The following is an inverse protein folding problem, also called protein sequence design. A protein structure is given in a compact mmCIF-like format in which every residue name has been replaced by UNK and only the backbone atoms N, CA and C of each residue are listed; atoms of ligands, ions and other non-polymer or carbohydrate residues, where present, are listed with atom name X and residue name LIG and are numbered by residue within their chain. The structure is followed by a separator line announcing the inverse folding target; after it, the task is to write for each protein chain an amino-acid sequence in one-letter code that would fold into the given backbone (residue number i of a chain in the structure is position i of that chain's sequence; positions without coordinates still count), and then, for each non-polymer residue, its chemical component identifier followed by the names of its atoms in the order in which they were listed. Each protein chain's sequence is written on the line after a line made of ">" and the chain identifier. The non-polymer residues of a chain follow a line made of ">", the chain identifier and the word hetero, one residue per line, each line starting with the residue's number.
data_IF_798426316311
#
_entry.id   IF_798426316311
#
_cell.length_a   1.000
_cell.length_b   1.000
_cell.length_c   1.000
_cell.angle_alpha   90.00
_cell.angle_beta   90.00
_cell.angle_gamma   90.00
#
_symmetry.space_group_name_H-M   'P 1'
#
loop_
_entity.id
_entity.type
_entity.pdbx_description
1 polymer ?
#
# COMPACT_ATOMS: atom_id res chain seq x y z
N UNK A 1 -3.39 -16.13 1.86
CA UNK A 1 -3.76 -15.11 1.23
C UNK A 1 -4.82 -15.51 0.57
N UNK A 2 -5.64 -14.79 0.80
CA UNK A 2 -7.42 -15.36 -0.53
C UNK A 2 -7.50 -13.89 -1.30
N UNK A 3 -8.33 -14.42 -2.34
CA UNK A 3 -8.63 -13.77 -3.44
C UNK A 3 -9.98 -13.56 -3.03
N UNK A 4 -10.98 -12.33 -2.92
CA UNK A 4 -12.72 -12.79 -2.79
C UNK A 4 -13.40 -13.04 -4.59
N UNK A 5 -13.86 -13.50 -5.24
CA UNK A 5 -14.65 -13.28 -6.06
C UNK A 5 -15.43 -11.85 -5.91
N UNK A 6 -15.45 -10.99 -7.11
CA UNK A 6 -16.60 -9.88 -7.01
C UNK A 6 -17.58 -10.03 -8.02
N UNK A 7 -18.60 -9.86 -8.01
CA UNK A 7 -19.36 -9.83 -9.18
C UNK A 7 -19.62 -8.49 -9.88
N UNK A 8 -18.95 -7.45 -9.46
CA UNK A 8 -19.18 -5.88 -9.85
C UNK A 8 -18.77 -6.12 -10.86
N UNK A 9 -19.71 -5.29 -11.70
CA UNK A 9 -18.37 -4.60 -12.87
C UNK A 9 -17.88 -4.15 -13.02
N UNK A 10 -16.69 -4.16 -13.33
CA UNK A 10 -15.28 -2.69 -13.58
C UNK A 10 -14.45 -3.13 -12.11
N UNK A 11 -14.48 -4.74 -11.24
CA UNK A 11 -13.70 -4.87 -10.78
C UNK A 11 -13.06 -5.77 -11.12
N UNK A 12 -11.55 -6.06 -10.79
CA UNK A 12 -10.86 -7.07 -11.61
C UNK A 12 -10.24 -7.69 -10.38
N UNK A 13 -9.98 -7.78 -8.97
CA UNK A 13 -9.84 -8.39 -7.92
C UNK A 13 -10.13 -7.65 -6.43
N UNK A 14 -10.34 -8.34 -5.92
CA UNK A 14 -10.95 -8.42 -4.33
C UNK A 14 -9.99 -8.78 -3.55
N UNK A 15 -8.79 -8.27 -3.00
CA UNK A 15 -7.24 -8.83 -2.08
C UNK A 15 -7.56 -8.88 -0.29
N UNK A 16 -7.94 -10.22 -0.06
CA UNK A 16 -8.10 -10.10 1.59
C UNK A 16 -6.04 -9.84 1.90
N UNK A 17 -5.61 -8.91 2.43
CA UNK A 17 -4.42 -8.79 2.99
C UNK A 17 -4.15 -9.69 4.30
N UNK A 18 -3.34 -10.96 4.57
CA UNK A 18 -3.19 -11.60 5.80
C UNK A 18 -2.30 -10.77 6.72
N UNK A 19 -2.49 -10.84 7.50
CA UNK A 19 -1.74 -10.20 8.90
C UNK A 19 -0.02 -10.39 9.03
N UNK A 20 1.00 -10.09 8.90
CA UNK A 20 2.25 -10.33 8.67
C UNK A 20 2.65 -9.53 10.04
N UNK A 21 3.60 -10.68 10.46
CA UNK A 21 4.96 -9.76 11.50
C UNK A 21 5.94 -9.34 10.89
N UNK A 22 6.37 -8.59 11.11
CA UNK A 22 7.28 -7.47 10.27
C UNK A 22 9.01 -7.81 11.59
N UNK A 23 8.80 -8.69 12.38
CA UNK A 23 9.69 -8.17 13.46
C UNK A 23 9.10 -7.79 14.82
N UNK A 24 9.61 -8.16 16.06
CA UNK A 24 9.40 -8.01 17.22
C UNK A 24 7.95 -7.71 17.40
N UNK A 25 7.20 -8.85 16.81
CA UNK A 25 5.42 -8.52 17.20
C UNK A 25 4.72 -7.33 16.58
N UNK A 26 5.60 -7.35 15.61
CA UNK A 26 4.92 -5.97 14.70
C UNK A 26 4.59 -6.13 13.35
N UNK A 27 2.90 -6.10 13.92
CA UNK A 27 1.46 -7.12 12.81
C UNK A 27 1.11 -5.73 12.03
N UNK A 28 1.42 -5.98 10.33
CA UNK A 28 0.75 -5.39 9.71
C UNK A 28 0.16 -5.83 8.41
N UNK A 29 -1.31 -5.43 7.92
CA UNK A 29 -1.55 -6.22 7.36
C UNK A 29 -0.95 -6.00 5.35
N UNK A 30 -0.41 -6.47 4.68
CA UNK A 30 0.35 -6.52 3.76
C UNK A 30 -0.48 -6.58 2.35
N UNK A 31 -1.10 -5.65 1.45
CA UNK A 31 -1.76 -5.90 0.51
C UNK A 31 -1.08 -6.15 -0.60
N UNK A 32 0.14 -5.09 -0.48
CA UNK A 32 1.23 -5.63 -1.99
C UNK A 32 2.33 -5.75 -1.12
N UNK A 33 3.75 -6.32 -1.88
CA UNK A 33 3.29 -7.15 -3.14
C UNK A 33 2.33 -8.88 -2.62
N UNK A 34 1.60 -9.04 -3.30
CA UNK A 34 0.33 -10.05 -2.95
C UNK A 34 0.45 -10.91 -4.11
N UNK A 35 0.06 -12.75 -4.32
CA UNK A 35 0.62 -13.50 -5.10
C UNK A 35 -0.61 -13.47 -6.33
N UNK A 36 -1.85 -12.84 -6.11
CA UNK A 36 -2.78 -12.28 -7.01
C UNK A 36 -2.67 -10.88 -7.83
N UNK A 37 -1.40 -10.46 -6.99
CA UNK A 37 -1.29 -8.62 -7.73
C UNK A 37 0.10 -8.25 -6.69
N UNK A 38 1.17 -8.23 -8.28
CA UNK A 38 1.90 -7.55 -7.13
C UNK A 38 2.46 -6.13 -7.23
N UNK A 39 1.68 -5.38 -7.55
CA UNK A 39 1.93 -4.05 -8.23
C UNK A 39 0.71 -3.29 -8.33
N UNK A 40 0.33 -1.85 -7.98
CA UNK A 40 -0.98 -1.49 -8.69
C UNK A 40 -0.46 -0.19 -9.27
N UNK A 41 -0.26 0.51 -10.47
CA UNK A 41 0.85 1.45 -10.85
C UNK A 41 2.33 1.41 -10.25
N UNK A 42 2.63 2.42 -9.98
CA UNK A 42 3.82 2.29 -9.14
C UNK A 42 4.17 1.84 -7.89
N UNK A 43 2.86 1.32 -6.83
CA UNK A 43 3.10 1.10 -5.44
C UNK A 43 3.45 -0.42 -5.94
N UNK A 44 4.44 -0.79 -5.42
CA UNK A 44 5.25 -2.23 -5.05
C UNK A 44 4.86 -2.57 -4.19
N UNK A 45 4.97 -1.71 -2.67
CA UNK A 45 4.48 -2.15 -1.55
C UNK A 45 3.21 -1.83 -0.30
N UNK A 46 2.81 -1.75 -0.14
CA UNK A 46 0.84 -1.91 0.69
C UNK A 46 0.92 -2.06 1.91
N UNK A 47 1.34 -1.76 3.01
CA UNK A 47 0.92 -2.47 4.34
C UNK A 47 -0.01 -1.14 5.19
N UNK A 48 -1.04 -1.77 5.63
CA UNK A 48 -1.77 -1.24 6.74
C UNK A 48 -1.46 -2.00 8.31
N UNK A 49 -0.73 -0.67 8.63
CA UNK A 49 -0.45 -0.38 10.11
C UNK A 49 -1.82 -0.10 11.39
N UNK A 50 -2.55 -1.33 11.64
CA UNK A 50 -3.56 -0.94 12.86
C UNK A 50 -5.10 -0.79 12.79
N UNK A 51 -5.67 -0.60 13.36
CA UNK A 51 -5.74 -0.01 13.99
C UNK A 51 -5.14 -0.36 15.82
N UNK A 52 -4.04 0.08 16.42
CA UNK A 52 -3.73 -0.14 17.53
C UNK A 52 -3.77 0.61 18.68
N UNK A 53 -4.16 0.07 19.49
CA UNK A 53 -3.62 0.95 21.11
C UNK A 53 -2.66 0.48 21.66
N UNK A 54 -1.81 1.39 22.08
CA UNK A 54 -0.60 1.18 22.73
C UNK A 54 -0.86 1.45 24.28
N UNK A 55 -0.32 0.44 25.46
CA UNK A 55 0.36 1.29 26.61
C UNK A 55 1.39 2.11 26.83
N UNK A 56 1.37 2.65 27.72
CA UNK A 56 2.15 4.38 27.97
C UNK A 56 3.70 3.05 27.81
N UNK A 57 4.89 3.47 27.37
CA UNK A 57 5.75 3.15 27.44
C UNK A 57 5.65 1.67 26.21
N UNK A 58 4.91 1.69 25.85
CA UNK A 58 5.10 0.37 24.68
C UNK A 58 4.72 1.01 23.37
N UNK A 59 5.14 1.85 22.62
CA UNK A 59 5.35 2.71 21.63
C UNK A 59 6.04 1.92 20.81
N UNK A 60 5.84 2.05 19.73
CA UNK A 60 6.92 1.23 18.36
C UNK A 60 8.07 2.27 18.24
N UNK A 61 8.60 1.56 17.98
CA UNK A 61 10.31 1.86 17.51
C UNK A 61 10.37 1.73 16.02
N UNK A 62 10.12 2.86 15.37
CA UNK A 62 10.55 3.02 13.97
C UNK A 62 11.91 3.29 13.84
N UNK A 63 12.49 2.09 13.46
CA UNK A 63 14.27 2.32 13.00
C UNK A 63 14.42 3.81 12.71
N UNK A 64 16.01 4.06 12.93
CA UNK A 64 16.15 5.38 12.02
C UNK A 64 16.46 5.22 10.36
N UNK A 65 15.18 6.22 10.04
CA UNK A 65 15.11 6.40 8.64
C UNK A 65 15.58 8.10 8.19
N UNK A 66 16.11 8.37 7.13
CA UNK A 66 16.23 9.88 7.07
C UNK A 66 14.64 10.52 6.14
N UNK A 67 14.76 11.58 6.73
CA UNK A 67 14.28 12.47 5.51
C UNK A 67 14.89 13.95 5.73
N UNK A 68 14.27 14.45 4.87
CA UNK A 68 14.70 15.77 4.27
C UNK A 68 13.80 16.56 3.79
N UNK A 69 13.76 17.94 3.76
CA UNK A 69 12.51 18.72 3.01
C UNK A 69 11.58 18.84 3.03
N UNK A 70 10.74 18.31 4.29
CA UNK A 70 9.58 17.88 4.60
C UNK A 70 8.76 19.55 5.16
N UNK A 71 7.80 19.98 4.31
CA UNK A 71 6.45 20.62 4.33
C UNK A 71 5.54 20.16 4.24
N UNK A 72 4.87 19.40 4.56
CA UNK A 72 3.69 18.38 3.57
C UNK A 72 2.00 19.22 3.89
N UNK A 73 2.07 19.88 3.12
CA UNK A 73 0.98 20.93 2.66
C UNK A 73 0.04 20.21 1.58
N UNK A 74 -0.35 19.24 1.97
CA UNK A 74 -1.25 18.12 1.06
C UNK A 74 -2.56 18.70 0.47
N UNK A 75 -2.89 18.91 -1.16
CA UNK A 75 -3.94 19.68 -1.17
C UNK A 75 -5.05 18.78 -0.80
N UNK A 76 -6.30 19.49 -0.72
CA UNK A 76 -7.33 18.76 -0.10
C UNK A 76 -8.71 19.54 -1.15
N UNK A 77 -9.54 18.03 -1.21
CA UNK A 77 -10.66 18.83 -1.89
C UNK A 77 -12.00 18.18 -0.94
N UNK A 78 -13.21 18.92 -0.81
CA UNK A 78 -14.35 18.25 0.10
C UNK A 78 -15.46 18.56 -0.58
N UNK A 79 -16.43 17.48 -0.59
CA UNK A 79 -17.99 17.63 -1.16
C UNK A 79 -19.10 17.02 -1.00
N UNK A 80 -19.93 17.09 -0.32
CA UNK A 80 -21.13 15.86 -0.69
C UNK A 80 -20.50 15.14 0.68
N UNK A 81 -20.07 15.34 1.40
CA UNK A 81 -19.17 14.34 2.71
C UNK A 81 -18.29 13.28 2.16
N UNK A 82 -17.73 13.85 1.45
CA UNK A 82 -16.39 13.15 0.91
C UNK A 82 -15.64 13.99 0.80
N UNK A 83 -14.52 13.42 1.56
CA UNK A 83 -13.67 14.82 1.87
C UNK A 83 -11.94 14.21 1.30
N UNK A 84 -11.28 14.09 -0.14
CA UNK A 84 -10.33 13.65 -0.14
C UNK A 84 -8.88 14.54 -0.28
N UNK A 85 -7.49 13.94 0.66
CA UNK A 85 -6.69 14.59 1.02
C UNK A 85 -5.30 14.27 -0.22
N UNK A 86 -5.13 14.42 -0.94
CA UNK A 86 -4.03 14.39 -2.19
C UNK A 86 -2.16 14.47 -1.68
N UNK A 87 -1.73 13.02 -1.43
CA UNK A 87 -0.28 12.74 -0.76
C UNK A 87 0.39 13.04 -1.47
N UNK A 88 0.41 12.57 -2.37
CA UNK A 88 1.44 11.96 -3.87
C UNK A 88 0.58 11.99 -5.31
N UNK A 89 1.27 12.81 -6.81
CA UNK A 89 0.53 12.31 -7.85
C UNK A 89 -0.92 13.66 -8.06
N UNK A 90 -1.54 13.06 -8.92
CA UNK A 90 -2.94 13.84 -9.64
C UNK A 90 -3.96 13.08 -9.21
N UNK A 91 -4.94 13.99 -8.49
CA UNK A 91 -6.73 12.78 -8.76
C UNK A 91 -7.46 14.33 -8.56
N UNK A 92 -8.82 14.15 -8.92
CA UNK A 92 -10.00 14.85 -8.84
C UNK A 92 -9.41 16.39 -9.07
N UNK A 93 -8.54 17.00 -10.26
CA UNK A 93 -8.35 18.11 -10.18
C UNK A 93 -7.30 18.85 -9.41
N UNK A 94 -6.59 17.99 -8.79
CA UNK A 94 -5.56 18.38 -7.27
C UNK A 94 -4.48 17.66 -8.32
N UNK A 95 -3.20 18.58 -7.79
CA UNK A 95 -2.13 18.43 -7.86
C UNK A 95 -1.26 18.19 -6.47
N UNK A 96 -0.35 17.27 -6.75
CA UNK A 96 0.70 17.44 -5.03
C UNK A 96 1.84 17.83 -5.17
N UNK A 97 2.22 18.70 -4.49
CA UNK A 97 3.78 19.50 -4.43
C UNK A 97 4.83 18.56 -4.36
N UNK A 98 4.28 17.33 -4.48
CA UNK A 98 5.51 15.99 -4.55
C UNK A 98 5.90 15.68 -5.87
N UNK A 99 7.10 15.80 -6.09
CA UNK A 99 7.77 15.17 -7.46
C UNK A 99 7.29 13.77 -7.17
N UNK A 100 6.64 13.76 -8.05
CA UNK A 100 6.89 11.92 -9.10
C UNK A 100 7.53 11.57 -10.21
N UNK A 101 8.09 10.68 -10.25
CA UNK A 101 8.78 9.88 -11.66
C UNK A 101 8.10 8.66 -12.67
N UNK A 102 6.13 9.08 -12.34
CA UNK A 102 5.40 8.42 -13.39
C UNK A 102 4.34 9.44 -12.94
N UNK A 103 3.41 8.70 -13.72
CA UNK A 103 1.89 9.16 -13.51
C UNK A 103 1.62 8.03 -12.22
N UNK A 104 1.24 8.89 -11.22
CA UNK A 104 0.52 8.16 -9.86
C UNK A 104 -1.00 8.98 -9.13
N UNK A 105 -1.63 8.14 -8.32
CA UNK A 105 -2.17 8.60 -7.27
C UNK A 105 -2.56 8.22 -5.65
N UNK A 106 -1.56 8.78 -5.03
CA UNK A 106 -2.14 8.14 -3.85
C UNK A 106 -2.55 9.43 -3.08
N UNK A 107 -3.89 9.04 -2.49
CA UNK A 107 -5.10 9.65 -1.97
C UNK A 107 -5.35 9.15 -0.46
N UNK A 108 -5.65 10.06 0.60
CA UNK A 108 -6.81 9.85 1.86
C UNK A 108 -7.91 10.20 1.73
N UNK A 109 -8.90 9.06 1.54
CA UNK A 109 -10.72 9.27 1.13
C UNK A 109 -11.26 9.27 2.35
N UNK A 110 -11.62 10.43 3.37
CA UNK A 110 -13.14 10.10 4.32
C UNK A 110 -14.45 10.42 3.80
N UNK A 111 -15.08 9.42 4.05
CA UNK A 111 -16.51 9.66 3.46
C UNK A 111 -17.36 9.47 5.06
N UNK A 112 -18.44 10.58 4.88
CA UNK A 112 -19.55 10.18 6.03
C UNK A 112 -20.52 9.18 5.49
N UNK A 113 -21.23 8.51 6.96
CA UNK A 113 -21.98 7.73 5.89
C UNK A 113 -23.50 8.10 4.83
N UNK A 114 -23.71 7.14 3.74
CA UNK A 114 -24.10 7.30 2.61
C UNK A 114 -23.36 8.30 1.47
N UNK A 115 -22.19 9.23 2.15
CA UNK A 115 -21.44 9.94 1.26
C UNK A 115 -21.25 8.78 -0.32
N UNK A 116 -20.95 9.37 -1.41
CA UNK A 116 -20.70 8.63 -2.97
C UNK A 116 -19.14 9.58 -2.88
N UNK A 117 -18.33 8.60 -3.32
CA UNK A 117 -17.18 8.69 -4.09
C UNK A 117 -16.79 8.24 -5.43
N UNK A 118 -16.85 9.07 -6.42
CA UNK A 118 -16.58 8.60 -7.80
C UNK A 118 -15.25 7.80 -8.28
N UNK A 119 -14.74 6.68 -8.45
CA UNK A 119 -13.62 6.40 -8.97
C UNK A 119 -13.21 6.48 -10.78
N UNK A 120 -12.50 7.71 -10.22
CA UNK A 120 -12.16 8.08 -12.35
C UNK A 120 -11.43 7.12 -12.56
N UNK A 121 -11.42 7.29 -13.97
CA UNK A 121 -10.29 6.45 -14.87
C UNK A 121 -9.28 7.68 -15.11
N UNK A 122 -8.93 8.12 -14.50
CA UNK A 122 -7.66 9.59 -14.62
C UNK A 122 -6.23 8.54 -14.49
N UNK A 123 -6.28 7.23 -14.05
CA UNK A 123 -5.03 6.55 -14.04
C UNK A 123 -5.52 5.18 -14.82
N UNK A 124 -4.32 3.96 -15.22
CA UNK A 124 -4.25 2.75 -15.78
C UNK A 124 -5.05 1.68 -14.51
N UNK A 125 -4.09 1.69 -13.59
CA UNK A 125 -4.23 0.88 -12.69
C UNK A 125 -4.45 1.70 -11.61
N UNK A 126 -5.84 1.22 -10.68
CA UNK A 126 -6.34 1.50 -9.96
C UNK A 126 -6.79 0.70 -8.70
N UNK A 127 -6.72 1.48 -7.09
CA UNK A 127 -6.99 0.36 -6.44
C UNK A 127 -7.67 1.02 -5.21
N UNK A 128 -8.54 0.89 -4.53
CA UNK A 128 -9.18 1.72 -3.14
C UNK A 128 -8.62 0.15 -2.17
N UNK A 129 -7.81 0.65 -0.99
CA UNK A 129 -7.90 0.03 0.33
C UNK A 129 -8.71 0.62 1.18
N UNK A 130 -9.47 -0.42 1.51
CA UNK A 130 -11.33 -0.02 2.65
C UNK A 130 -9.95 -0.13 3.92
N UNK A 131 -9.95 1.27 4.91
CA UNK A 131 -9.16 1.61 5.84
C UNK A 131 -10.22 0.82 6.88
N UNK A 132 -11.44 1.23 7.35
CA UNK A 132 -12.50 1.09 7.84
C UNK A 132 -13.68 1.63 7.13
N UNK A 133 -14.64 0.84 8.13
CA UNK A 133 -16.33 1.03 7.42
C UNK A 133 -16.37 -0.02 6.32
N UNK A 134 -17.51 0.56 5.49
CA UNK A 134 -17.78 -0.55 4.19
C UNK A 134 -18.28 0.52 2.74
N UNK A 135 -18.13 -0.13 1.70
CA UNK A 135 -18.38 0.39 0.67
C UNK A 135 -19.28 -0.35 0.19
N UNK A 136 -20.26 -0.06 -0.64
CA UNK A 136 -21.40 -0.15 -1.53
C UNK A 136 -20.99 0.03 -2.98
N UNK A 137 -21.66 -0.59 -3.94
CA UNK A 137 -21.21 0.38 -5.21
C UNK A 137 -22.88 0.42 -5.69
N UNK A 138 -22.68 1.65 -6.31
CA UNK A 138 -24.21 2.30 -6.90
C UNK A 138 -24.70 1.26 -8.07
N UNK A 139 -25.84 0.89 -8.01
CA UNK A 139 -26.51 0.55 -8.92
C UNK A 139 -25.97 -0.96 -9.77
N UNK A 140 -25.21 -1.65 -8.39
CA UNK A 140 -24.82 -3.00 -8.76
C UNK A 140 -25.11 -3.85 -7.33
N UNK A 141 -25.15 -5.25 -7.38
CA UNK A 141 -24.96 -5.98 -5.93
C UNK A 141 -23.46 -6.12 -5.70
N UNK A 142 -23.34 -5.61 -4.88
CA UNK A 142 -21.73 -5.93 -4.01
C UNK A 142 -21.75 -4.80 -2.70
N UNK A 143 -20.75 -5.31 -1.80
CA UNK A 143 -20.14 -4.30 -0.62
C UNK A 143 -19.06 -4.74 -0.62
N UNK A 144 -17.72 -4.24 0.04
CA UNK A 144 -16.74 -4.10 -0.06
C UNK A 144 -16.01 -3.74 1.49
N UNK A 145 -15.34 -4.66 2.62
CA UNK A 145 -15.35 -4.41 3.89
C UNK A 145 -13.68 -3.78 4.43
N UNK A 146 -14.01 -3.11 5.45
CA UNK A 146 -12.48 -3.09 6.07
C UNK A 146 -11.31 -4.44 5.68
N UNK A 147 -10.47 -3.96 5.47
CA UNK A 147 -9.42 -4.68 5.16
C UNK A 147 -8.71 -4.96 3.58
N UNK A 148 -9.83 -5.04 3.11
CA UNK A 148 -10.11 -5.04 1.84
C UNK A 148 -9.23 -4.40 0.67
N UNK A 149 -8.47 -4.73 -0.33
CA UNK A 149 -7.88 -4.54 -1.44
C UNK A 149 -9.23 -4.68 -2.67
N UNK A 150 -9.40 -3.65 -3.14
CA UNK A 150 -10.40 -3.47 -4.35
C UNK A 150 -9.58 -2.65 -5.65
N UNK A 151 -9.11 -4.04 -6.32
CA UNK A 151 -8.37 -3.34 -7.66
C UNK A 151 -9.31 -2.95 -9.01
N UNK A 152 -9.21 -2.12 -9.46
CA UNK A 152 -10.20 -1.91 -10.56
C UNK A 152 -9.83 -2.28 -12.20
N UNK A 153 -11.19 -2.77 -13.34
CA UNK A 153 -10.25 -3.14 -14.44
C UNK A 153 -9.69 -1.64 -15.16
N UNK A 154 -8.92 -1.32 -15.81
CA UNK A 154 -8.36 -0.57 -16.53
C UNK A 154 -9.81 0.78 -17.19
N UNK A 155 -9.88 1.60 -17.19
CA UNK A 155 -11.00 2.86 -17.90
C UNK A 155 -12.38 2.49 -17.40
N UNK A 156 -12.63 1.29 -16.11
CA UNK A 156 -13.54 1.44 -15.36
C UNK A 156 -14.01 2.43 -14.64
N UNK A 157 -14.98 3.09 -14.31
CA UNK A 157 -15.51 3.87 -13.26
C UNK A 157 -16.60 3.50 -12.76
N UNK A 158 -16.60 3.55 -11.22
CA UNK A 158 -17.43 3.68 -10.07
C UNK A 158 -18.03 4.09 -9.30
N UNK A 159 -19.13 4.62 -8.98
CA UNK A 159 -19.27 5.53 -7.83
C UNK A 159 -19.66 4.29 -6.61
N UNK A 160 -19.15 4.65 -5.68
CA UNK A 160 -18.71 3.85 -4.55
C UNK A 160 -19.69 5.25 -3.54
N UNK A 161 -20.59 4.58 -2.64
CA UNK A 161 -20.98 4.65 -1.42
C UNK A 161 -20.88 4.12 -0.03
N UNK A 162 -20.73 4.88 0.38
CA UNK A 162 -20.36 4.86 2.41
C UNK A 162 -21.65 4.03 2.68
N UNK A 163 -21.29 2.70 3.70
CA UNK A 163 -22.13 2.15 4.40
C UNK A 163 -21.28 2.19 5.83
N UNK A 164 -22.11 3.43 6.36
CA UNK A 164 -21.72 3.62 7.83
C UNK A 164 -20.10 4.74 7.14
N UNK A 165 -19.59 5.61 8.46
CA UNK A 165 -18.38 6.35 7.82
C UNK A 165 -17.34 5.62 7.88
N UNK A 166 -16.61 6.06 6.67
CA UNK A 166 -15.62 4.92 5.86
C UNK A 166 -14.36 5.75 5.04
N UNK A 167 -13.35 5.13 5.73
CA UNK A 167 -12.00 5.37 5.36
C UNK A 167 -11.41 4.72 4.52
N UNK A 168 -10.87 5.47 3.35
CA UNK A 168 -10.10 4.80 1.73
C UNK A 168 -8.71 5.20 1.90
N UNK A 169 -8.11 4.42 1.02
CA UNK A 169 -6.50 4.72 0.41
C UNK A 169 -6.90 4.61 -0.84
N UNK A 170 -7.05 5.65 -1.84
CA UNK A 170 -6.75 5.29 -3.16
C UNK A 170 -5.04 5.61 -3.39
N UNK A 171 -4.90 4.31 -4.16
CA UNK A 171 -3.86 4.21 -5.09
C UNK A 171 -3.82 4.09 -6.26
N UNK A 172 -3.06 4.72 -7.71
CA UNK A 172 -3.23 4.15 -8.57
C UNK A 172 -2.08 4.56 -9.62
N UNK A 173 -1.50 4.56 -10.52
CA UNK A 173 -1.03 5.31 -11.84
C UNK A 173 -0.86 4.47 -12.91
N UNK A 174 0.36 4.88 -13.85
CA UNK A 174 0.90 4.27 -14.92
C UNK A 174 1.60 2.35 -14.25
N UNK A 175 1.29 1.22 -14.83
CA UNK A 175 1.91 0.25 -15.09
C UNK A 175 3.26 0.49 -15.23
N UNK A 176 4.47 -0.12 -14.75
CA UNK A 176 5.73 -0.22 -15.38
C UNK A 176 5.73 -0.81 -17.13
N UNK A 177 6.09 -0.39 -17.58
CA UNK A 177 6.44 -0.90 -18.90
C UNK A 177 7.25 -2.66 -19.03
N UNK A 178 8.13 -2.35 -17.63
CA UNK A 178 8.84 -3.75 -17.52
C UNK A 178 8.38 -4.38 -16.44
N UNK A 179 8.68 -6.08 -16.66
CA UNK A 179 7.99 -6.47 -14.89
C UNK A 179 9.45 -5.69 -14.07
N UNK A 180 9.08 -6.02 -12.61
CA UNK A 180 9.95 -5.87 -11.45
C UNK A 180 10.70 -7.11 -11.06
N UNK A 181 11.29 -7.60 -10.66
CA UNK A 181 11.94 -8.29 -9.74
C UNK A 181 12.28 -7.40 -8.45
N UNK A 182 11.77 -8.47 -7.29
CA UNK A 182 11.13 -7.88 -5.96
C UNK A 182 11.65 -9.45 -5.11
N UNK A 183 12.91 -9.33 -4.63
CA UNK A 183 13.40 -9.97 -3.80
C UNK A 183 13.96 -9.34 -2.36
N UNK A 184 12.93 -10.11 -1.23
CA UNK A 184 13.13 -9.23 0.17
C UNK A 184 13.31 -7.88 -0.05
N UNK A 185 13.89 -6.88 0.44
CA UNK A 185 14.17 -5.33 0.53
C UNK A 185 14.34 -4.96 -0.93
N UNK A 186 15.04 -5.56 -1.82
CA UNK A 186 15.41 -5.56 -3.26
C UNK A 186 14.90 -5.73 -3.96
N UNK A 187 14.48 -4.22 -5.02
CA UNK A 187 13.76 -3.92 -6.03
C UNK A 187 14.40 -3.71 -7.43
N UNK A 188 13.96 -4.62 -8.75
CA UNK A 188 14.94 -3.85 -9.63
C UNK A 188 14.43 -4.52 -10.62
N UNK A 189 14.43 -3.86 -12.19
CA UNK A 189 14.14 -4.41 -13.21
C UNK A 189 14.98 -5.34 -14.13
N UNK A 190 16.36 -5.71 -13.25
CA UNK A 190 17.24 -6.40 -14.03
C UNK A 190 17.65 -7.53 -13.06
N UNK A 191 17.41 -8.94 -13.03
CA UNK A 191 17.70 -10.04 -11.92
C UNK A 191 19.15 -9.78 -11.66
N UNK A 192 20.09 -9.76 -12.35
CA UNK A 192 21.53 -9.51 -11.39
C UNK A 192 21.67 -8.51 -11.11
N UNK A 193 21.04 -7.30 -11.25
CA UNK A 193 21.33 -6.37 -9.98
C UNK A 193 20.76 -6.70 -8.87
N UNK A 194 19.19 -7.39 -8.89
CA UNK A 194 19.43 -8.61 -6.96
C UNK A 194 20.19 -8.93 -7.05
N UNK A 195 20.89 -10.03 -7.40
CA UNK A 195 21.88 -10.92 -7.13
C UNK A 195 23.36 -9.96 -6.61
N UNK A 196 23.45 -9.21 -7.37
CA UNK A 196 24.62 -7.92 -6.72
C UNK A 196 23.94 -7.48 -5.01
N UNK A 197 22.64 -7.04 -5.51
CA UNK A 197 22.47 -6.39 -3.96
C UNK A 197 22.84 -6.83 -2.85
N UNK A 198 22.09 -8.38 -3.26
CA UNK A 198 22.08 -9.17 -2.16
C UNK A 198 23.63 -9.80 -2.04
N UNK A 199 24.49 -9.94 -2.78
CA UNK A 199 25.77 -10.00 -2.82
C UNK A 199 26.52 -8.93 -1.75
N UNK A 200 26.13 -7.91 -2.00
CA UNK A 200 26.76 -6.18 -1.47
C UNK A 200 26.11 -6.32 0.06
N UNK A 201 25.04 -6.89 0.09
CA UNK A 201 24.42 -7.20 1.42
C UNK A 201 25.33 -7.61 2.55
N UNK A 202 25.11 -9.32 1.88
CA UNK A 202 25.98 -9.83 2.94
C UNK A 202 27.52 -9.75 2.71
N UNK A 203 28.31 -9.13 1.86
CA UNK A 203 29.24 -8.61 2.30
C UNK A 203 29.49 -6.49 2.91
N UNK A 204 28.30 -6.11 3.48
CA UNK A 204 28.36 -5.16 4.24
C UNK A 204 28.75 -4.14 3.63
N UNK A 205 28.29 -4.13 2.02
CA UNK A 205 29.07 -2.90 1.23
C UNK A 205 27.82 -1.76 1.50
N UNK A 206 26.69 -1.66 1.86
CA UNK A 206 25.54 -0.45 1.83
C UNK A 206 26.33 0.31 3.05
N UNK A 207 25.89 1.82 2.99
CA UNK A 207 26.32 2.36 4.51
C UNK A 207 25.38 2.21 5.29
N UNK A 208 26.37 1.72 6.46
CA UNK A 208 25.46 1.77 7.87
C UNK A 208 25.10 2.82 8.16
N UNK A 209 23.85 2.66 9.67
CA UNK A 209 23.58 3.78 9.86
C UNK A 209 24.13 4.07 11.14
N UNK A 210 24.43 5.58 11.34
CA UNK A 210 25.52 5.42 12.57
C UNK A 210 24.57 5.11 14.02
N UNK A 211 25.25 4.12 14.57
CA UNK A 211 24.88 4.05 15.97
C UNK A 211 24.34 2.73 16.26
N UNK A 212 23.88 2.27 14.83
CA UNK A 212 23.29 0.73 14.84
C UNK A 212 24.35 -0.46 13.89
N UNK A 213 24.56 -1.79 14.92
CA UNK A 213 25.34 -2.64 14.35
C UNK A 213 24.79 -3.65 13.76
N UNK A 214 23.68 -3.81 13.63
CA UNK A 214 22.28 -5.10 13.55
C UNK A 214 22.10 -5.32 11.80
N UNK A 215 22.58 -6.54 11.99
CA UNK A 215 22.59 -7.12 10.39
C UNK A 215 21.51 -7.91 10.22
N UNK A 216 20.09 -7.70 9.43
CA UNK A 216 19.33 -8.49 8.78
C UNK A 216 19.65 -9.65 8.01
N UNK A 217 19.77 -10.89 8.29
CA UNK A 217 20.14 -11.34 7.34
C UNK A 217 19.17 -12.00 5.73
N UNK A 218 19.33 -12.22 4.86
CA UNK A 218 18.87 -12.95 4.20
C UNK A 218 17.73 -13.75 4.59
N UNK A 219 16.55 -14.21 3.87
CA UNK A 219 15.80 -15.29 4.35
C UNK A 219 16.86 -16.23 4.03
N UNK A 220 17.26 -16.73 3.12
CA UNK A 220 17.76 -17.89 2.69
C UNK A 220 19.57 -18.20 3.97
N UNK A 221 19.35 -17.26 4.46
CA UNK A 221 20.61 -17.11 5.58
C UNK A 221 20.48 -17.23 6.57
N UNK A 222 19.19 -17.04 7.29
CA UNK A 222 18.12 -17.40 8.36
C UNK A 222 18.62 -19.04 8.51
N UNK A 223 18.61 -19.28 9.79
CA UNK A 223 18.82 -20.88 9.89
C UNK A 223 17.10 -21.16 10.64
N UNK A 224 17.01 -22.61 10.32
CA UNK A 224 15.75 -22.57 10.33
C UNK A 224 15.19 -22.59 12.32
N UNK A 225 13.85 -21.92 12.40
CA UNK A 225 13.39 -21.71 13.39
C UNK A 225 13.25 -23.09 14.23
N UNK A 226 14.68 -23.38 15.29
CA UNK A 226 14.36 -24.84 16.26
C UNK A 226 15.79 -25.40 16.37
N UNK A 227 16.80 -24.91 15.63
CA UNK A 227 18.07 -25.32 15.99
C UNK A 227 18.94 -23.97 17.31
N UNK A 228 18.41 -23.66 18.16
CA UNK A 228 18.95 -23.34 19.63
C UNK A 228 19.27 -25.05 20.34
N UNK A 229 20.75 -25.15 19.67
CA UNK A 229 21.57 -26.51 20.94
C UNK A 229 22.14 -25.76 21.73
N UNK A 230 21.74 -26.79 23.05
CA UNK A 230 22.75 -26.36 24.27
C UNK A 230 23.72 -26.19 24.19
#
# INVERSE_FOLDING_TARGET
>A
MSTRQSEVAGVEAVILPPVRDLGDGFKVRRALPSAHRRMVGPFIFFDHMGPATFAAGQAFDVRPHPYIGLATASPRTASEGATLTLIAGRSDGLVSPMRTYSDMVYADIALEDAARYRVKAEHIERAVYVVSGALEVIGQAGRFEAGELVVFKPGAELVLRAAGATRLVLVGGEPFAEPRHIEWNFVSSRAERIAQAKHDWRAQRFAGVPGDSELIPLPADTPPAGSASA
#
